data_IF_798566522909
#
_entry.id   IF_798566522909
#
_cell.length_a   1.000
_cell.length_b   1.000
_cell.length_c   1.000
_cell.angle_alpha   90.00
_cell.angle_beta   90.00
_cell.angle_gamma   90.00
#
_symmetry.space_group_name_H-M   'P 1'
#
loop_
_entity.id
_entity.type
_entity.pdbx_description
1 polymer ?
#
# COMPACT_ATOMS: atom_id res chain seq x y z
N UNK A 1 4.70 -18.71 2.39
CA UNK A 1 5.28 -16.99 2.18
C UNK A 1 5.35 -16.49 3.32
N UNK A 2 6.09 -15.33 3.74
CA UNK A 2 6.24 -14.56 4.93
C UNK A 2 6.39 -13.02 4.51
N UNK A 3 5.57 -12.56 3.65
CA UNK A 3 5.30 -10.76 3.23
C UNK A 3 5.65 -9.93 4.39
N UNK A 4 4.66 -10.19 5.08
CA UNK A 4 5.26 -8.79 6.15
C UNK A 4 6.71 -9.18 6.88
N UNK A 5 7.33 -10.59 7.48
CA UNK A 5 8.87 -10.08 7.40
C UNK A 5 9.11 -9.98 6.83
N UNK A 6 9.61 -10.35 5.51
CA UNK A 6 10.03 -9.84 4.52
C UNK A 6 10.16 -8.27 4.28
N UNK A 7 8.80 -7.78 4.55
CA UNK A 7 8.83 -6.10 4.41
C UNK A 7 9.78 -5.55 5.67
N UNK A 8 9.62 -6.77 6.89
CA UNK A 8 9.85 -5.85 7.68
C UNK A 8 11.56 -5.93 8.10
N UNK A 9 12.27 -7.11 7.45
CA UNK A 9 13.64 -7.21 6.86
C UNK A 9 14.08 -6.34 6.05
N UNK A 10 13.60 -5.45 5.08
CA UNK A 10 13.83 -5.26 4.01
C UNK A 10 12.84 -4.48 3.42
N UNK A 11 12.74 -3.09 4.88
CA UNK A 11 11.48 -2.09 3.94
C UNK A 11 11.72 -1.03 2.77
N UNK A 12 13.05 -0.64 2.31
CA UNK A 12 13.04 -0.11 1.42
C UNK A 12 12.97 -0.86 0.02
N UNK A 13 12.35 -1.80 0.13
CA UNK A 13 11.74 -2.27 -1.37
C UNK A 13 10.36 -2.29 -2.04
N UNK A 14 9.99 -1.64 -1.27
CA UNK A 14 8.63 -1.30 -2.11
C UNK A 14 8.70 -0.05 -2.67
N UNK A 15 7.93 -0.13 -4.15
CA UNK A 15 8.10 1.35 -4.48
C UNK A 15 7.44 2.77 -3.77
N UNK A 16 7.91 3.65 -4.34
CA UNK A 16 7.11 4.65 -3.87
C UNK A 16 5.62 4.85 -4.66
N UNK A 17 5.13 5.22 -3.17
CA UNK A 17 3.75 5.15 -3.90
C UNK A 17 3.47 6.68 -3.49
N UNK A 18 2.74 7.64 -4.90
CA UNK A 18 2.99 9.12 -4.51
C UNK A 18 1.80 9.62 -3.64
N UNK A 19 2.10 11.24 -3.56
CA UNK A 19 1.32 11.74 -2.70
C UNK A 19 0.13 11.77 -2.21
N UNK A 20 0.20 10.94 -1.25
CA UNK A 20 -0.43 10.65 0.26
C UNK A 20 -0.62 11.41 1.20
N UNK A 21 -0.70 12.16 1.68
CA UNK A 21 -0.16 12.83 3.05
C UNK A 21 0.89 11.95 4.19
N UNK A 22 1.37 10.96 3.49
CA UNK A 22 2.18 10.28 4.29
C UNK A 22 3.47 9.94 3.84
N UNK A 23 4.68 10.58 4.79
CA UNK A 23 5.85 10.98 4.32
C UNK A 23 6.13 9.58 3.85
N UNK A 24 7.33 8.80 2.86
CA UNK A 24 7.60 8.07 2.72
C UNK A 24 7.07 6.63 1.98
N UNK A 25 5.25 7.13 2.25
CA UNK A 25 4.30 5.92 1.34
C UNK A 25 5.29 4.95 0.18
N UNK A 26 5.28 3.72 0.78
CA UNK A 26 5.53 2.72 -0.20
C UNK A 26 4.51 1.59 -0.80
N UNK A 27 4.68 1.01 -1.55
CA UNK A 27 3.68 -0.02 -1.85
C UNK A 27 4.06 -1.59 -2.50
N UNK A 28 3.46 -2.61 -1.73
CA UNK A 28 4.35 -4.04 -2.67
C UNK A 28 3.23 -4.78 -2.81
N UNK A 29 3.54 -5.42 -4.26
CA UNK A 29 2.36 -6.28 -4.91
C UNK A 29 2.96 -7.59 -4.08
N UNK A 30 2.04 -8.37 -3.57
CA UNK A 30 2.04 -9.57 -3.26
C UNK A 30 2.47 -10.69 -4.65
N UNK A 31 3.91 -11.70 -4.83
CA UNK A 31 3.87 -12.79 -5.84
C UNK A 31 3.21 -13.49 -5.45
N UNK A 32 2.11 -14.02 -6.87
CA UNK A 32 1.35 -14.51 -6.83
C UNK A 32 -0.13 -14.29 -5.73
N UNK A 33 -0.06 -13.12 -5.50
CA UNK A 33 -1.70 -12.93 -5.17
C UNK A 33 -1.58 -11.09 -5.90
N UNK A 34 -1.15 -11.06 -7.14
CA UNK A 34 -0.78 -9.83 -7.93
C UNK A 34 -1.89 -8.89 -7.64
N UNK A 35 -2.98 -9.22 -7.11
CA UNK A 35 -3.98 -8.39 -6.84
C UNK A 35 -3.94 -8.11 -5.63
N UNK A 36 -3.14 -8.11 -4.70
CA UNK A 36 -3.31 -7.78 -3.68
C UNK A 36 -1.88 -5.99 -3.39
N UNK A 37 -2.60 -5.19 -2.58
CA UNK A 37 -1.32 -4.21 -3.17
C UNK A 37 -1.29 -3.90 -0.91
N UNK A 38 -0.47 -3.90 -0.69
CA UNK A 38 0.20 -3.50 0.84
C UNK A 38 0.21 -2.28 0.35
N UNK A 39 0.67 -1.18 1.04
CA UNK A 39 0.85 0.22 1.70
C UNK A 39 1.58 0.34 3.30
N UNK A 40 2.57 0.79 3.03
CA UNK A 40 3.45 1.07 4.27
C UNK A 40 4.37 2.24 4.44
N UNK A 41 4.44 2.80 5.29
CA UNK A 41 6.13 3.38 5.60
C UNK A 41 6.77 2.99 6.67
N UNK A 42 7.82 3.16 6.82
CA UNK A 42 8.79 2.58 7.73
C UNK A 42 9.39 3.75 8.65
N UNK A 43 10.20 3.68 9.93
CA UNK A 43 11.59 4.23 10.52
C UNK A 43 12.34 3.57 10.98
N UNK A 44 13.57 3.52 11.57
CA UNK A 44 15.00 2.95 12.29
C UNK A 44 14.25 2.18 12.66
N UNK A 45 12.85 1.83 13.17
CA UNK A 45 12.52 0.53 13.88
C UNK A 45 11.39 0.15 13.90
N UNK A 46 10.50 0.96 13.06
CA UNK A 46 9.49 0.38 13.06
C UNK A 46 8.99 0.36 11.57
N UNK A 47 8.20 -0.94 11.06
CA UNK A 47 7.23 -0.76 9.50
C UNK A 47 5.70 -0.24 10.01
N UNK A 48 5.55 0.51 9.77
CA UNK A 48 3.50 0.51 9.53
C UNK A 48 3.05 0.02 8.61
N UNK A 49 1.95 -0.20 8.60
CA UNK A 49 1.02 -1.30 8.01
C UNK A 49 -0.01 0.04 7.64
N UNK A 50 -0.29 0.94 6.59
CA UNK A 50 -1.31 1.50 6.33
C UNK A 50 -2.36 1.15 5.44
N UNK A 51 -2.80 0.06 4.69
CA UNK A 51 -3.71 -0.13 4.22
C UNK A 51 -3.17 -1.60 3.27
N UNK A 52 -4.32 -2.44 3.61
CA UNK A 52 -4.19 -3.38 2.46
C UNK A 52 -5.27 -3.64 1.25
N UNK A 53 -4.89 -3.49 -0.16
CA UNK A 53 -5.93 -3.39 -0.92
C UNK A 53 -6.31 -4.54 -1.65
N UNK A 54 -7.79 -4.98 -2.04
CA UNK A 54 -7.74 -5.79 -3.57
C UNK A 54 -7.75 -5.20 -4.25
N UNK A 55 -7.21 -4.66 -5.38
CA UNK A 55 -7.08 -4.12 -6.75
C UNK A 55 -7.98 -4.97 -7.60
N UNK A 56 -8.67 -5.19 -7.57
CA UNK A 56 -10.15 -5.61 -8.33
C UNK A 56 -11.24 -5.83 -7.30
N UNK A 57 -11.45 -5.60 -6.23
CA UNK A 57 -12.65 -4.86 -5.44
C UNK A 57 -12.40 -3.85 -4.63
N UNK A 58 -11.23 -3.27 -4.18
CA UNK A 58 -11.31 -1.91 -3.73
C UNK A 58 -10.55 -0.65 -5.30
N UNK A 59 -10.61 -1.09 -5.96
CA UNK A 59 -9.95 0.09 -6.86
C UNK A 59 -11.82 0.53 -7.34
N UNK A 60 -12.53 -0.69 -7.97
CA UNK A 60 -13.64 0.04 -8.74
C UNK A 60 -14.34 0.83 -7.66
N UNK A 61 -14.20 0.57 -5.78
CA UNK A 61 -14.99 1.67 -4.93
C UNK A 61 -13.63 3.53 -4.64
N UNK A 62 -12.31 2.89 -4.97
CA UNK A 62 -11.62 4.17 -4.79
C UNK A 62 -12.03 4.76 -5.98
N UNK A 63 -12.26 4.30 -6.96
CA UNK A 63 -12.27 5.30 -8.74
C UNK A 63 -14.16 5.94 -8.35
N UNK A 64 -15.09 5.28 -7.62
CA UNK A 64 -16.22 5.94 -7.10
C UNK A 64 -16.09 6.70 -6.50
N UNK A 65 -15.40 6.73 -5.26
CA UNK A 65 -15.49 7.95 -4.26
C UNK A 65 -14.95 9.66 -5.26
N UNK A 66 -14.75 9.61 -6.49
CA UNK A 66 -14.38 10.63 -7.08
C UNK A 66 -15.30 11.64 -7.46
N UNK A 67 -16.98 11.02 -7.16
CA UNK A 67 -17.92 11.43 -7.59
C UNK A 67 -18.83 12.55 -5.90
N UNK A 68 -18.02 12.42 -5.25
CA UNK A 68 -19.28 13.26 -4.54
C UNK A 68 -18.42 14.80 -3.96
N UNK A 69 -17.05 15.24 -4.85
CA UNK A 69 -16.32 16.22 -4.76
C UNK A 69 -17.07 17.91 -5.91
N UNK A 70 -18.55 17.33 -6.04
CA UNK A 70 -19.38 18.41 -6.62
C UNK A 70 -20.48 18.88 -6.38
N UNK A 71 -20.72 19.23 -4.95
CA UNK A 71 -21.81 20.61 -4.82
C UNK A 71 -20.87 22.32 -4.49
#
# INVERSE_FOLDING_TARGET
>A
MQTFAFLADQPGVGAPAGSLAVPDLRRWRIKGYEKILIFYHYDDHNLYLIRILHGARDLDSLLDDEHEFSE
#
